data_IF_187876146092
#
_entry.id   IF_187876146092
#
_cell.length_a   1.000
_cell.length_b   1.000
_cell.length_c   1.000
_cell.angle_alpha   90.00
_cell.angle_beta   90.00
_cell.angle_gamma   90.00
#
_symmetry.space_group_name_H-M   'P 1'
#
loop_
_entity.id
_entity.type
_entity.pdbx_description
1 polymer ?
#
# COMPACT_ATOMS: atom_id res chain seq x y z
N UNK A 1 14.37 -6.45 11.77
CA UNK A 1 14.95 -5.30 12.38
C UNK A 1 15.92 -4.99 11.57
N UNK A 2 16.94 -4.15 10.75
CA UNK A 2 18.26 -4.06 10.00
C UNK A 2 17.34 -2.87 9.20
N UNK A 3 16.32 -3.26 8.04
CA UNK A 3 15.14 -2.14 7.31
C UNK A 3 15.10 -0.99 8.33
N UNK A 4 14.26 -1.24 9.45
CA UNK A 4 13.47 -0.81 10.17
C UNK A 4 14.51 0.52 11.05
N UNK A 5 15.41 -0.21 11.54
CA UNK A 5 16.77 0.94 12.30
C UNK A 5 17.57 1.91 11.02
N UNK A 6 17.41 1.45 9.72
CA UNK A 6 18.01 2.11 8.54
C UNK A 6 16.83 3.12 8.21
N UNK A 7 15.63 2.27 8.15
CA UNK A 7 14.82 3.92 7.99
C UNK A 7 14.90 4.86 9.17
N UNK A 8 14.64 4.44 10.33
CA UNK A 8 14.81 5.47 11.14
C UNK A 8 15.87 6.65 11.34
N UNK A 9 17.03 5.84 10.92
CA UNK A 9 17.97 6.76 10.76
C UNK A 9 18.29 7.87 9.43
N UNK A 10 17.53 7.19 7.95
CA UNK A 10 17.20 7.84 7.41
C UNK A 10 15.94 9.25 7.77
N UNK A 11 15.28 9.02 8.56
CA UNK A 11 14.32 9.73 8.76
C UNK A 11 14.88 11.00 9.61
N UNK A 12 15.76 10.31 10.65
CA UNK A 12 16.74 11.26 11.51
C UNK A 12 17.59 12.03 10.84
N UNK A 13 18.68 11.68 9.98
CA UNK A 13 19.29 12.46 9.19
C UNK A 13 18.92 13.56 8.22
N UNK A 14 17.60 12.88 7.47
CA UNK A 14 16.95 13.56 6.34
C UNK A 14 16.12 14.44 7.46
N UNK A 15 15.64 14.85 8.51
CA UNK A 15 14.51 16.04 8.73
C UNK A 15 13.08 15.86 8.55
N UNK A 16 13.50 14.37 8.33
CA UNK A 16 11.73 13.77 8.39
C UNK A 16 10.69 12.62 8.92
N UNK A 17 9.58 13.20 8.94
CA UNK A 17 9.01 12.14 9.69
C UNK A 17 8.76 10.43 9.69
N UNK A 18 9.25 9.65 10.74
CA UNK A 18 9.28 8.33 10.83
C UNK A 18 8.14 7.54 9.53
N UNK A 19 6.58 8.74 9.96
CA UNK A 19 5.64 8.03 8.97
C UNK A 19 5.96 8.79 7.62
N UNK A 20 6.26 9.56 7.30
CA UNK A 20 7.17 9.54 5.60
C UNK A 20 7.83 8.47 5.37
N UNK A 21 8.69 7.99 5.83
CA UNK A 21 10.20 7.24 5.46
C UNK A 21 9.46 5.92 5.84
N UNK A 22 8.59 5.69 6.65
CA UNK A 22 7.72 4.33 6.84
C UNK A 22 6.52 4.30 5.47
N UNK A 23 6.34 4.53 5.49
CA UNK A 23 5.05 4.73 4.34
C UNK A 23 5.70 4.79 2.78
N UNK A 24 6.49 5.74 2.69
CA UNK A 24 7.30 5.59 1.42
C UNK A 24 8.23 4.84 1.01
N UNK A 25 9.37 5.27 1.82
CA UNK A 25 10.49 4.34 1.72
C UNK A 25 10.35 2.89 1.86
N UNK A 26 9.57 2.71 3.19
CA UNK A 26 9.62 1.07 3.63
C UNK A 26 8.41 0.17 3.32
N UNK A 27 7.59 1.31 2.85
CA UNK A 27 6.31 0.59 2.02
C UNK A 27 6.59 -0.10 0.78
N UNK A 28 7.24 0.58 -0.11
CA UNK A 28 7.99 0.87 -1.31
C UNK A 28 8.94 -0.84 -1.34
N UNK A 29 10.03 -0.63 0.09
CA UNK A 29 10.83 -1.53 -0.90
C UNK A 29 10.40 -2.87 -0.24
N UNK A 30 9.53 -2.93 0.31
CA UNK A 30 8.47 -4.41 0.92
C UNK A 30 7.41 -4.56 -0.17
N UNK A 31 7.26 -3.21 -0.86
CA UNK A 31 5.81 -4.07 -2.03
C UNK A 31 7.06 -4.40 -3.45
N UNK A 32 8.31 -4.08 -3.58
CA UNK A 32 9.22 -4.09 -4.46
C UNK A 32 8.57 -5.75 -5.19
N UNK A 33 9.01 -6.89 -4.48
CA UNK A 33 8.82 -8.33 -4.89
C UNK A 33 7.56 -8.42 -5.44
N UNK A 34 6.72 -7.54 -5.16
CA UNK A 34 5.04 -7.75 -5.60
C UNK A 34 4.60 -6.88 -6.71
N UNK A 35 5.59 -5.83 -7.02
CA UNK A 35 5.22 -5.54 -8.17
C UNK A 35 6.47 -6.08 -9.29
N UNK A 36 7.51 -6.83 -9.02
CA UNK A 36 8.20 -7.34 -9.96
C UNK A 36 7.37 -8.58 -10.35
N UNK A 37 6.72 -9.45 -9.21
CA UNK A 37 5.63 -10.67 -9.52
C UNK A 37 4.14 -10.29 -10.82
N UNK A 38 3.67 -9.18 -10.30
CA UNK A 38 2.46 -8.43 -11.13
C UNK A 38 3.18 -8.32 -12.42
N UNK A 39 4.32 -7.67 -12.97
CA UNK A 39 4.57 -7.23 -14.53
C UNK A 39 5.01 -8.15 -14.83
N UNK A 40 5.00 -9.66 -14.21
CA UNK A 40 5.97 -10.75 -14.10
C UNK A 40 4.57 -11.65 -15.03
N UNK A 41 3.59 -11.59 -14.38
CA UNK A 41 2.56 -11.88 -14.58
C UNK A 41 1.93 -11.28 -15.74
N UNK A 42 1.59 -10.44 -16.00
CA UNK A 42 1.09 -9.66 -16.72
C UNK A 42 1.60 -9.61 -18.75
N UNK A 43 2.98 -10.21 -18.38
CA UNK A 43 3.88 -10.33 -19.33
C UNK A 43 2.94 -11.65 -19.92
N UNK A 44 3.12 -12.64 -18.90
CA UNK A 44 2.56 -14.26 -19.53
C UNK A 44 1.12 -13.72 -19.17
N UNK A 45 0.51 -12.46 -19.69
CA UNK A 45 -0.75 -12.50 -19.94
C UNK A 45 -1.59 -13.20 -19.12
N UNK A 46 -1.15 -13.60 -17.52
CA UNK A 46 -1.92 -14.04 -16.40
C UNK A 46 -2.24 -12.74 -16.16
N UNK A 47 -3.20 -12.28 -16.63
CA UNK A 47 -3.98 -10.84 -15.54
C UNK A 47 -4.72 -11.19 -14.43
N UNK A 48 -5.61 -12.14 -14.62
CA UNK A 48 -6.21 -13.13 -12.73
C UNK A 48 -5.07 -13.02 -12.03
N UNK A 49 -3.86 -13.86 -12.05
CA UNK A 49 -2.91 -13.52 -11.15
C UNK A 49 -2.65 -12.48 -10.73
N UNK A 50 -1.97 -11.51 -12.50
CA UNK A 50 -1.40 -10.16 -11.86
C UNK A 50 -2.37 -9.18 -10.44
N UNK A 51 -3.72 -9.33 -11.23
CA UNK A 51 -4.84 -8.67 -9.57
C UNK A 51 -4.73 -9.51 -8.55
N UNK A 52 -5.13 -11.17 -8.63
CA UNK A 52 -4.73 -11.66 -7.37
C UNK A 52 -3.56 -10.79 -6.67
N UNK A 53 -2.53 -10.84 -7.44
CA UNK A 53 -1.39 -10.63 -6.26
C UNK A 53 -1.28 -9.29 -5.58
N UNK A 54 -2.10 -7.88 -6.21
CA UNK A 54 -2.23 -7.07 -5.76
C UNK A 54 -3.89 -6.81 -4.64
N UNK A 55 -4.41 -7.87 -4.96
CA UNK A 55 -5.22 -7.64 -3.75
C UNK A 55 -5.01 -8.22 -3.22
N UNK A 56 -4.65 -9.59 -2.96
CA UNK A 56 -4.62 -10.35 -2.01
C UNK A 56 -3.13 -10.19 -1.33
N UNK A 57 -1.95 -9.48 -1.74
CA UNK A 57 -1.03 -9.56 -0.93
C UNK A 57 -1.55 -8.23 0.30
N UNK A 58 -2.38 -7.53 -0.20
CA UNK A 58 -3.07 -6.62 0.77
C UNK A 58 -4.03 -7.37 1.86
N UNK A 59 -4.57 -8.19 1.61
CA UNK A 59 -5.79 -8.99 2.26
C UNK A 59 -4.69 -9.71 2.99
N UNK A 60 -3.46 -10.16 2.80
CA UNK A 60 -2.73 -10.83 3.46
C UNK A 60 -1.87 -10.00 4.39
N UNK A 61 -1.60 -8.87 4.51
CA UNK A 61 -1.11 -7.87 5.41
C UNK A 61 -1.99 -7.99 6.21
N UNK A 62 -3.14 -7.81 6.14
CA UNK A 62 -4.18 -7.74 7.08
C UNK A 62 -4.06 -8.84 7.91
N UNK A 63 -4.12 -10.08 7.69
CA UNK A 63 -4.13 -11.36 8.55
C UNK A 63 -2.83 -11.66 9.19
N UNK A 64 -1.64 -10.73 8.52
CA UNK A 64 -0.22 -11.08 9.34
C UNK A 64 -0.94 -9.88 10.61
N UNK A 65 -1.32 -8.93 10.70
CA UNK A 65 -1.16 -8.05 11.68
C UNK A 65 -2.63 -8.42 12.54
N UNK A 66 -3.32 -9.35 12.00
CA UNK A 66 -4.50 -10.11 12.99
C UNK A 66 -3.82 -11.72 14.10
N UNK A 67 -2.69 -11.83 13.30
CA UNK A 67 -1.88 -13.69 13.51
C UNK A 67 -1.07 -13.21 14.81
N UNK A 68 -0.57 -11.57 14.44
CA UNK A 68 0.52 -10.76 15.31
C UNK A 68 -0.21 -10.20 16.68
N UNK A 69 -1.51 -9.74 16.41
CA UNK A 69 -2.26 -9.19 17.89
C UNK A 69 -2.73 -10.94 18.66
N UNK A 70 -2.42 -11.61 18.35
CA UNK A 70 -2.87 -13.05 18.69
C UNK A 70 -1.48 -13.93 19.36
N UNK A 71 -0.90 -13.41 18.45
CA UNK A 71 0.84 -14.40 19.36
C UNK A 71 1.43 -13.51 20.13
N UNK A 72 1.11 -12.14 20.37
CA UNK A 72 1.80 -10.93 21.37
C UNK A 72 0.49 -10.50 22.24
N UNK A 73 1.17 -10.30 23.70
CA UNK A 73 0.38 -9.92 25.03
C UNK A 73 0.77 -8.41 24.70
N UNK A 74 0.83 -7.55 23.51
CA UNK A 74 0.82 -6.36 23.64
C UNK A 74 -0.46 -5.33 23.57
N UNK A 75 -0.46 -4.33 23.20
CA UNK A 75 -1.22 -3.50 22.35
C UNK A 75 -1.76 -4.08 20.95
N UNK A 76 -2.79 -4.02 20.64
CA UNK A 76 -3.12 -4.18 19.03
C UNK A 76 -2.35 -3.41 18.02
N UNK A 77 -1.62 -4.15 16.99
CA UNK A 77 -0.35 -3.42 16.11
C UNK A 77 -1.33 -2.30 15.98
N UNK A 78 -2.67 -2.32 15.19
CA UNK A 78 -3.19 -0.87 14.62
C UNK A 78 -4.01 0.14 15.48
N UNK A 79 -3.95 0.20 17.09
CA UNK A 79 -4.16 0.43 18.26
C UNK A 79 -2.66 1.15 18.09
N UNK A 80 -1.50 0.47 18.36
CA UNK A 80 -0.32 1.20 18.41
C UNK A 80 0.10 2.39 17.54
N UNK A 81 -0.59 2.22 16.56
CA UNK A 81 -0.08 2.71 15.14
C UNK A 81 -0.63 4.62 15.76
N UNK A 82 0.34 5.46 15.46
CA UNK A 82 0.08 6.81 15.60
C UNK A 82 -0.81 7.48 14.92
N UNK A 83 -1.93 8.71 15.54
CA UNK A 83 -2.60 9.33 14.53
C UNK A 83 -2.10 9.88 13.37
N UNK A 84 -0.74 10.18 12.95
CA UNK A 84 -0.15 10.35 11.79
C UNK A 84 -0.14 9.54 10.75
N UNK A 85 -0.17 8.56 11.24
CA UNK A 85 -0.55 7.49 10.01
C UNK A 85 -2.34 6.74 9.58
N UNK A 86 -3.18 8.13 10.37
CA UNK A 86 -4.33 7.81 10.01
C UNK A 86 -4.18 8.28 8.51
N UNK A 87 -3.77 9.51 8.09
CA UNK A 87 -3.81 9.86 6.82
C UNK A 87 -3.46 8.96 5.61
N UNK A 88 -2.22 8.09 6.02
CA UNK A 88 -1.99 7.34 4.98
C UNK A 88 -2.55 6.03 5.05
N UNK A 89 -3.54 5.92 6.04
CA UNK A 89 -4.61 4.51 5.81
C UNK A 89 -5.52 4.79 5.16
N UNK A 90 -6.48 6.70 5.24
CA UNK A 90 -7.60 6.54 4.67
C UNK A 90 -6.92 6.83 3.26
N UNK A 91 -6.05 7.42 2.30
CA UNK A 91 -5.38 7.15 1.35
C UNK A 91 -5.40 6.21 0.57
N UNK A 92 -4.83 4.91 1.31
CA UNK A 92 -4.39 3.33 0.49
C UNK A 92 -6.04 3.03 0.67
N UNK A 93 -6.71 2.80 1.98
CA UNK A 93 -8.10 2.89 1.68
C UNK A 93 -8.89 3.45 0.39
N UNK A 94 -9.02 4.63 0.24
CA UNK A 94 -9.59 5.41 -1.28
C UNK A 94 -9.36 4.83 -2.28
N UNK A 95 -7.90 4.29 -2.14
CA UNK A 95 -6.80 3.70 -3.37
C UNK A 95 -7.56 2.24 -3.57
N UNK A 96 -7.42 1.87 -2.84
CA UNK A 96 -8.14 0.12 -2.55
C UNK A 96 -9.46 0.10 -3.49
N UNK A 97 -10.03 1.09 -2.71
CA UNK A 97 -11.38 0.84 -3.08
C UNK A 97 -12.17 1.53 -4.39
N UNK A 98 -10.84 2.38 -4.92
CA UNK A 98 -10.94 2.59 -6.47
C UNK A 98 -10.48 1.61 -7.50
N UNK A 99 -9.43 1.02 -7.07
CA UNK A 99 -9.18 -0.25 -7.69
C UNK A 99 -10.07 -1.50 -7.79
N UNK A 100 -11.04 -1.77 -6.71
CA UNK A 100 -12.11 -2.53 -6.88
C UNK A 100 -13.21 -2.46 -7.69
N UNK A 101 -13.51 -0.91 -7.42
CA UNK A 101 -13.99 -0.58 -8.89
C UNK A 101 -14.11 -0.18 -9.64
N UNK A 102 -12.53 0.08 -10.22
CA UNK A 102 -12.23 -0.23 -11.50
C UNK A 102 -12.10 -1.83 -11.91
N UNK A 103 -12.15 -2.86 -11.27
CA UNK A 103 -12.36 -3.70 -11.52
C UNK A 103 -14.30 -4.56 -12.11
N UNK A 104 -14.73 -4.10 -10.88
CA UNK A 104 -16.05 -4.69 -10.79
C UNK A 104 -16.68 -3.76 -12.07
N UNK A 105 -16.62 -2.37 -12.45
CA UNK A 105 -16.97 -1.80 -13.57
C UNK A 105 -16.78 -2.60 -14.60
N UNK A 106 -15.47 -2.74 -14.74
CA UNK A 106 -14.80 -3.49 -16.06
C UNK A 106 -15.94 -5.29 -16.17
N UNK A 107 -15.91 -5.70 -14.80
CA UNK A 107 -16.76 -6.92 -15.55
C UNK A 107 -18.04 -6.69 -16.06
N UNK A 108 -18.76 -5.36 -15.95
CA UNK A 108 -20.15 -5.10 -16.61
C UNK A 108 -19.92 -3.74 -18.08
N UNK A 109 -18.53 -3.21 -18.39
CA UNK A 109 -18.64 -2.83 -19.38
C UNK A 109 -16.84 -2.34 -19.59
N UNK A 110 -17.24 -2.74 -21.23
CA UNK A 110 -16.23 -2.61 -21.69
C UNK A 110 -15.61 -1.58 -22.56
N UNK A 111 -15.24 -0.52 -21.56
CA UNK A 111 -14.93 0.97 -22.18
C UNK A 111 -13.87 1.55 -21.32
N UNK A 112 -13.34 2.36 -22.01
CA UNK A 112 -12.54 3.41 -21.31
C UNK A 112 -11.90 3.91 -20.15
N UNK A 113 -12.81 3.33 -18.90
CA UNK A 113 -12.73 3.71 -17.64
C UNK A 113 -11.60 3.45 -17.17
N UNK A 114 -11.00 2.52 -17.40
CA UNK A 114 -9.22 2.37 -16.95
C UNK A 114 -8.33 2.70 -17.04
N UNK A 115 -8.00 4.08 -17.65
CA UNK A 115 -7.70 5.54 -17.64
C UNK A 115 -8.03 6.27 -16.41
N UNK A 116 -8.86 6.41 -16.27
CA UNK A 116 -9.35 7.24 -15.34
C UNK A 116 -9.45 6.77 -13.67
N UNK A 117 -9.58 5.65 -13.06
CA UNK A 117 -9.45 5.29 -12.22
C UNK A 117 -7.67 5.11 -11.81
N UNK A 118 -7.26 4.68 -12.93
CA UNK A 118 -5.17 4.39 -12.97
C UNK A 118 -5.17 5.69 -12.48
N UNK A 119 -5.45 6.88 -12.81
CA UNK A 119 -4.74 8.12 -12.91
C UNK A 119 -5.14 8.69 -11.75
N UNK A 120 -6.50 8.36 -10.80
CA UNK A 120 -6.60 8.95 -9.74
C UNK A 120 -6.38 7.97 -8.66
N UNK A 121 -6.29 6.47 -8.79
CA UNK A 121 -4.74 6.22 -7.63
C UNK A 121 -3.50 6.71 -7.48
N UNK A 122 -3.12 7.26 -8.54
CA UNK A 122 -1.72 7.98 -8.80
C UNK A 122 -1.30 9.13 -8.29
N UNK A 123 -2.78 9.96 -8.65
CA UNK A 123 -2.89 11.06 -7.97
C UNK A 123 -3.29 11.13 -6.75
N UNK A 124 -4.16 10.52 -5.97
CA UNK A 124 -4.00 9.77 -4.44
C UNK A 124 -2.74 9.72 -3.65
N UNK A 125 -2.13 9.18 -4.38
CA UNK A 125 -0.42 8.58 -3.93
C UNK A 125 0.35 9.74 -4.02
N UNK A 126 0.40 10.34 -4.82
CA UNK A 126 1.49 11.42 -4.91
C UNK A 126 0.46 12.45 -3.93
N UNK A 127 -0.61 12.69 -4.29
CA UNK A 127 -0.80 14.07 -3.00
C UNK A 127 -0.47 13.38 -1.58
N UNK A 128 -0.77 12.24 -0.99
CA UNK A 128 0.16 11.31 0.14
C UNK A 128 0.77 11.47 0.41
N UNK A 129 2.18 11.60 -0.64
CA UNK A 129 3.51 11.77 -0.45
C UNK A 129 4.00 13.78 -0.23
N UNK A 130 3.01 14.63 -1.10
CA UNK A 130 2.79 15.80 -0.97
C UNK A 130 2.75 16.05 0.54
N UNK A 131 1.69 15.54 1.05
CA UNK A 131 1.17 16.19 2.50
C UNK A 131 1.97 15.55 3.40
N UNK A 132 2.59 14.57 3.74
CA UNK A 132 3.34 13.58 4.66
C UNK A 132 5.10 14.79 4.28
N UNK A 133 5.18 15.36 3.47
CA UNK A 133 6.01 16.01 3.23
C UNK A 133 6.10 17.92 3.98
N UNK A 134 4.79 17.90 4.22
CA UNK A 134 4.59 19.40 4.67
C UNK A 134 4.41 18.95 6.70
#
# INVERSE_FOLDING_TARGET
PLLVIAAQAVAIESGQSETFVGTTLVGFTTSFPEIAATVAAVRFGAFDLAVGNIFGSNAFNMCIFFAMDLAYDGEPVLAAASAQHALSGQIAMLALALGVMGILARAQRRIAVVRVESWLIVTAYLTLIVLLLR
#
